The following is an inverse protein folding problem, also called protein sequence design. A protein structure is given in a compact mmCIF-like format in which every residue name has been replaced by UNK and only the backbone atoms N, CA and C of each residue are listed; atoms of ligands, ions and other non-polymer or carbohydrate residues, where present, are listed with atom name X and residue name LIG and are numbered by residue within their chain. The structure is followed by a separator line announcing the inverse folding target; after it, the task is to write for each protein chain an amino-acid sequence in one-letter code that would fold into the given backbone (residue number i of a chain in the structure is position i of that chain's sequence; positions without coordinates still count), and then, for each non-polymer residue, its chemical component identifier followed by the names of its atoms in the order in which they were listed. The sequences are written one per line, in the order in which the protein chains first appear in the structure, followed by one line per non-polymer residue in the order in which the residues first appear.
data_IF_735864707856
#
_entry.id   IF_735864707856
#
_cell.length_a   1.000
_cell.length_b   1.000
_cell.length_c   1.000
_cell.angle_alpha   90.00
_cell.angle_beta   90.00
_cell.angle_gamma   90.00
#
_symmetry.space_group_name_H-M   'P 1'
#
loop_
_entity.id
_entity.type
_entity.pdbx_description
1 polymer ?
#
# COMPACT_ATOMS: atom_id res chain seq x y z
N UNK A 1 -10.30 12.62 16.78
CA UNK A 1 -11.87 11.76 15.92
C UNK A 1 -10.48 11.86 14.54
N UNK A 2 -11.09 11.60 13.11
CA UNK A 2 -10.92 11.08 12.18
C UNK A 2 -10.12 12.87 11.58
N UNK A 3 -11.27 13.76 11.98
CA UNK A 3 -11.05 14.72 11.46
C UNK A 3 -9.33 15.24 11.66
N UNK A 4 -9.22 15.91 12.92
CA UNK A 4 -7.69 16.67 13.31
C UNK A 4 -6.72 15.63 13.52
N UNK A 5 -7.20 13.91 13.05
CA UNK A 5 -6.04 13.31 13.24
C UNK A 5 -5.71 12.69 11.51
N UNK A 6 -6.08 12.79 11.19
CA UNK A 6 -5.67 13.14 9.41
C UNK A 6 -5.30 14.15 8.90
N UNK A 7 -6.00 15.15 9.23
CA UNK A 7 -5.17 16.34 8.69
C UNK A 7 -3.76 16.78 9.56
N UNK A 8 -3.32 16.01 10.36
CA UNK A 8 -2.23 16.18 11.13
C UNK A 8 -0.95 14.78 10.31
N UNK A 9 -1.91 13.50 10.23
CA UNK A 9 -0.87 12.53 9.78
C UNK A 9 -0.68 12.68 8.46
N UNK A 10 -0.90 13.15 7.31
CA UNK A 10 -1.10 13.44 6.18
C UNK A 10 -2.07 12.53 4.84
N UNK A 11 -3.17 11.94 5.51
CA UNK A 11 -3.39 11.20 5.06
C UNK A 11 -5.47 11.48 4.90
N UNK A 12 -6.39 10.72 4.17
CA UNK A 12 -7.33 10.90 4.31
C UNK A 12 -8.44 10.31 4.99
N UNK A 13 -9.32 10.81 5.84
CA UNK A 13 -10.53 10.06 6.44
C UNK A 13 -10.92 8.99 5.68
N UNK A 14 -10.94 7.89 6.27
CA UNK A 14 -12.47 6.56 6.33
C UNK A 14 -13.47 6.97 5.78
N UNK A 15 -14.13 8.07 6.87
CA UNK A 15 -15.58 8.46 6.73
C UNK A 15 -15.85 9.37 5.88
N UNK A 16 -16.51 9.32 4.66
CA UNK A 16 -17.41 9.75 3.59
C UNK A 16 -17.78 11.30 4.10
N UNK A 17 -17.76 11.51 5.57
CA UNK A 17 -19.59 12.33 5.89
C UNK A 17 -18.42 13.88 6.91
N UNK A 18 -16.82 13.57 6.58
CA UNK A 18 -16.37 14.34 7.18
C UNK A 18 -15.79 16.15 6.08
N UNK A 19 -16.00 17.12 6.56
CA UNK A 19 -15.71 18.13 5.86
C UNK A 19 -14.13 18.47 5.82
N UNK A 20 -13.54 18.31 4.46
CA UNK A 20 -12.13 18.72 4.76
C UNK A 20 -11.97 19.44 3.68
N UNK A 21 -12.78 21.32 3.61
CA UNK A 21 -12.73 21.78 2.83
C UNK A 21 -11.50 22.79 3.63
N UNK A 22 -11.17 22.60 4.38
CA UNK A 22 -9.95 23.48 5.24
C UNK A 22 -8.61 22.48 5.30
N UNK A 23 -8.75 21.40 4.77
CA UNK A 23 -7.50 20.78 4.61
C UNK A 23 -6.21 21.28 3.48
N UNK A 24 -4.89 20.98 3.48
CA UNK A 24 -4.29 21.66 2.32
C UNK A 24 -4.79 21.05 1.14
N UNK A 25 -3.58 21.13 -0.17
CA UNK A 25 -3.98 20.92 -1.36
C UNK A 25 -3.50 19.66 -1.79
N UNK A 26 -3.00 19.46 -0.70
CA UNK A 26 -2.32 17.48 -0.83
C UNK A 26 -3.25 16.91 -0.54
N UNK A 27 -4.01 16.89 0.49
CA UNK A 27 -4.99 15.90 1.09
C UNK A 27 -6.46 16.25 0.26
N UNK A 28 -6.44 17.19 -0.25
CA UNK A 28 -7.52 17.73 -0.87
C UNK A 28 -7.37 16.64 -2.72
N UNK A 29 -5.86 16.78 -2.88
CA UNK A 29 -6.02 16.23 -4.34
C UNK A 29 -6.42 14.79 -4.03
N UNK A 30 -5.53 13.97 -2.89
CA UNK A 30 -5.57 12.60 -2.25
C UNK A 30 -7.02 12.29 -2.28
N UNK A 31 -7.99 12.85 -1.89
CA UNK A 31 -9.72 13.10 -1.55
C UNK A 31 -10.21 12.56 -2.71
N UNK A 32 -9.99 13.64 -4.07
CA UNK A 32 -10.33 13.27 -5.21
C UNK A 32 -9.54 12.11 -6.03
N UNK A 33 -8.50 12.13 -6.21
CA UNK A 33 -8.09 10.83 -7.05
C UNK A 33 -8.71 9.10 -5.89
N UNK A 34 -9.01 9.12 -4.67
CA UNK A 34 -9.76 8.39 -4.14
C UNK A 34 -11.16 8.12 -5.07
N UNK A 35 -11.98 9.08 -5.05
CA UNK A 35 -13.51 8.97 -5.76
C UNK A 35 -13.22 8.41 -6.96
N UNK A 36 -12.33 8.53 -7.89
CA UNK A 36 -12.10 8.74 -9.19
C UNK A 36 -11.07 7.31 -9.66
N UNK A 37 -10.33 6.88 -8.89
CA UNK A 37 -9.36 6.20 -9.49
C UNK A 37 -10.23 4.74 -9.30
N UNK A 38 -9.54 3.38 -10.29
CA UNK A 38 -9.52 2.80 -9.91
C UNK A 38 -8.21 2.01 -8.71
N UNK A 39 -9.12 1.20 -7.18
CA UNK A 39 -8.24 0.82 -5.79
C UNK A 39 -7.72 -0.35 -6.28
N UNK A 40 -6.33 0.09 -5.93
CA UNK A 40 -5.35 -1.59 -5.76
C UNK A 40 -4.94 -1.57 -4.42
N UNK A 41 -5.27 -2.69 -3.90
CA UNK A 41 -4.55 -2.62 -2.12
C UNK A 41 -2.68 -3.00 -2.43
N UNK A 42 -2.37 -2.39 -1.51
CA UNK A 42 -0.90 -2.43 -1.09
C UNK A 42 -0.27 -3.75 -0.62
N UNK A 43 0.26 -4.61 -1.20
CA UNK A 43 1.26 -5.18 -0.91
C UNK A 43 1.76 -5.07 0.38
N UNK A 44 2.86 -4.15 0.32
CA UNK A 44 3.53 -3.78 1.21
C UNK A 44 3.03 -3.17 2.91
N UNK A 45 2.20 -2.52 2.82
CA UNK A 45 1.09 -1.89 3.66
C UNK A 45 0.16 -3.03 4.10
N UNK A 46 0.10 -4.49 3.88
CA UNK A 46 -0.75 -5.52 4.22
C UNK A 46 -1.77 -5.61 3.62
N UNK A 47 -2.93 -4.79 2.96
CA UNK A 47 -4.07 -4.51 2.66
C UNK A 47 -4.12 -5.77 1.03
N UNK A 48 -3.14 -6.24 0.68
CA UNK A 48 -3.03 -7.36 -0.34
C UNK A 48 -2.93 -8.59 -0.03
N UNK A 49 -2.39 -8.64 0.85
CA UNK A 49 -1.56 -10.25 0.94
C UNK A 49 -1.48 -10.85 2.61
N UNK A 50 -1.50 -11.87 2.90
CA UNK A 50 -1.21 -12.33 4.08
C UNK A 50 0.26 -11.55 4.66
N UNK A 51 0.21 -11.94 6.04
CA UNK A 51 1.50 -11.36 6.70
C UNK A 51 2.51 -11.62 6.45
N UNK A 52 2.66 -13.67 6.20
CA UNK A 52 3.65 -13.92 5.44
C UNK A 52 4.03 -14.06 4.70
N UNK A 53 2.95 -13.91 3.36
CA UNK A 53 3.67 -13.52 2.06
C UNK A 53 4.48 -11.84 1.86
N UNK A 54 3.55 -11.22 2.42
CA UNK A 54 4.42 -9.57 2.75
C UNK A 54 5.62 -9.65 2.69
N UNK A 55 6.17 -10.37 4.34
CA UNK A 55 7.20 -10.52 4.65
C UNK A 55 8.27 -11.17 3.66
N UNK A 56 8.34 -12.31 2.88
CA UNK A 56 8.67 -12.24 1.66
C UNK A 56 8.83 -11.66 1.26
N UNK A 57 7.69 -11.19 0.42
CA UNK A 57 7.74 -10.10 -0.61
C UNK A 57 8.70 -8.48 -0.58
N UNK A 58 8.79 -8.29 0.94
CA UNK A 58 9.75 -7.06 1.41
C UNK A 58 10.78 -7.94 1.29
N UNK A 59 11.90 -8.82 1.75
CA UNK A 59 13.10 -9.40 2.26
C UNK A 59 13.45 -9.64 0.01
N UNK A 60 12.49 -10.15 -0.86
CA UNK A 60 13.52 -10.14 -2.18
C UNK A 60 13.07 -8.85 -2.68
N UNK A 61 12.14 -7.79 -2.13
CA UNK A 61 12.23 -6.15 -2.97
C UNK A 61 13.72 -5.67 -2.25
N UNK A 62 14.23 -6.11 -0.54
CA UNK A 62 15.10 -5.47 -0.44
C UNK A 62 16.39 -6.50 -1.14
N UNK A 63 16.42 -7.21 -1.01
CA UNK A 63 17.49 -8.17 -1.67
C UNK A 63 17.86 -7.77 -3.26
N UNK A 64 17.01 -7.21 -4.09
CA UNK A 64 17.05 -7.16 -5.79
C UNK A 64 17.24 -5.28 -5.30
N UNK A 65 17.24 -4.52 -4.41
CA UNK A 65 18.10 -3.29 -4.09
C UNK A 65 19.14 -3.36 -4.04
N UNK A 66 19.99 -4.55 -3.25
CA UNK A 66 21.12 -4.85 -3.32
C UNK A 66 22.01 -5.47 -3.77
N UNK A 67 21.15 -6.22 -4.38
CA UNK A 67 21.53 -7.13 -5.96
C UNK A 67 20.53 -7.39 -6.79
N UNK A 68 20.40 -5.99 -7.95
CA UNK A 68 19.69 -6.16 -8.92
C UNK A 68 19.88 -7.03 -10.09
N UNK A 69 19.46 -8.37 -9.72
CA UNK A 69 19.46 -9.47 -10.81
C UNK A 69 17.45 -9.33 -10.78
N UNK A 70 17.23 -9.45 -11.76
CA UNK A 70 15.77 -9.21 -12.17
C UNK A 70 15.25 -10.50 -12.57
N UNK A 71 15.84 -11.56 -13.30
CA UNK A 71 15.23 -12.94 -12.81
C UNK A 71 15.45 -13.62 -11.82
N UNK A 72 16.08 -13.28 -10.82
CA UNK A 72 16.26 -14.00 -9.57
C UNK A 72 14.87 -13.22 -8.80
N UNK A 73 14.70 -12.28 -8.57
CA UNK A 73 13.82 -11.39 -8.33
C UNK A 73 12.04 -12.41 -8.84
N UNK A 74 12.14 -11.98 -9.77
CA UNK A 74 10.90 -12.17 -10.55
C UNK A 74 10.69 -13.66 -10.45
N UNK A 75 11.21 -14.59 -10.51
CA UNK A 75 11.18 -15.88 -9.97
C UNK A 75 11.30 -16.03 -8.48
N UNK A 76 11.60 -15.53 -7.77
CA UNK A 76 11.76 -15.47 -6.25
C UNK A 76 10.06 -15.04 -5.62
N UNK A 77 9.71 -14.18 -6.68
CA UNK A 77 7.86 -13.37 -5.88
C UNK A 77 7.17 -14.91 -6.39
N UNK A 78 7.17 -15.08 -7.40
CA UNK A 78 6.01 -15.93 -7.74
C UNK A 78 6.27 -17.40 -6.50
N UNK A 79 7.24 -17.80 -6.49
CA UNK A 79 7.47 -19.00 -5.52
C UNK A 79 6.73 -18.27 -4.32
N UNK A 80 7.43 -17.29 -3.55
CA UNK A 80 6.38 -16.54 -2.47
C UNK A 80 4.80 -16.78 -2.68
N UNK A 81 4.55 -16.14 -3.47
CA UNK A 81 3.00 -16.21 -3.89
C UNK A 81 1.82 -17.49 -4.00
N UNK A 82 3.24 -18.34 -4.88
CA UNK A 82 2.74 -20.03 -5.13
C UNK A 82 2.44 -20.58 -3.54
N UNK A 83 3.17 -20.23 -2.94
CA UNK A 83 3.38 -21.02 -1.14
C UNK A 83 2.20 -20.26 -0.43
N UNK A 84 2.26 -19.26 -0.43
CA UNK A 84 0.91 -18.99 0.48
C UNK A 84 -0.34 -18.76 0.30
N UNK A 85 -0.72 -18.80 -1.54
CA UNK A 85 -1.81 -19.03 -1.88
C UNK A 85 -2.59 -20.94 -1.72
N UNK A 86 -0.93 -21.82 -1.63
CA UNK A 86 -1.72 -23.36 -1.47
C UNK A 86 -2.38 -23.66 0.29
N UNK A 87 -1.89 -22.81 1.63
CA UNK A 87 -2.38 -22.50 2.52
C UNK A 87 -3.65 -21.64 2.72
#
# INVERSE_FOLDING_TARGET
GQYSFNKAKGSIPARTDIDISDYNDYLKSAARDWQKDAISPSVMHGAAASEGWTTEFKDITSLFVSRPDVSYAQKALITAAEEYLKK
#
